data_IF_934277203164
#
_entry.id   IF_934277203164
#
_cell.length_a   1.000
_cell.length_b   1.000
_cell.length_c   1.000
_cell.angle_alpha   90.00
_cell.angle_beta   90.00
_cell.angle_gamma   90.00
#
_symmetry.space_group_name_H-M   'P 1'
#
loop_
_entity.id
_entity.type
_entity.pdbx_description
1 polymer ?
#
# COMPACT_ATOMS: atom_id res chain seq x y z
N UNK A 1 -33.51 -26.24 -49.25
CA UNK A 1 -32.00 -26.29 -49.16
C UNK A 1 -31.48 -24.83 -49.26
N UNK A 2 -31.16 -24.00 -47.73
CA UNK A 2 -30.82 -22.89 -47.53
C UNK A 2 -29.47 -22.91 -47.17
N UNK A 3 -28.54 -22.10 -47.45
CA UNK A 3 -27.12 -22.07 -46.16
C UNK A 3 -27.28 -21.84 -45.23
N UNK A 4 -26.10 -22.85 -44.51
CA UNK A 4 -25.77 -22.88 -42.69
C UNK A 4 -25.06 -21.32 -43.03
N UNK A 5 -25.49 -20.39 -42.01
CA UNK A 5 -25.02 -19.52 -41.52
C UNK A 5 -23.97 -19.89 -40.46
N UNK A 6 -22.89 -19.56 -40.78
CA UNK A 6 -20.91 -20.09 -40.00
C UNK A 6 -21.05 -18.84 -38.67
N UNK A 7 -21.50 -19.22 -38.37
CA UNK A 7 -20.45 -18.29 -36.81
C UNK A 7 -19.08 -18.23 -36.42
N UNK A 8 -18.83 -16.67 -36.86
CA UNK A 8 -17.52 -16.21 -36.84
C UNK A 8 -17.26 -16.63 -35.47
N UNK A 9 -16.46 -17.09 -34.44
CA UNK A 9 -15.90 -17.17 -33.47
C UNK A 9 -15.18 -15.83 -33.39
N UNK A 10 -15.33 -14.54 -32.89
CA UNK A 10 -14.23 -13.61 -32.48
C UNK A 10 -13.22 -14.25 -31.65
N UNK A 11 -12.03 -14.87 -30.95
CA UNK A 11 -11.60 -14.89 -30.28
C UNK A 11 -10.86 -13.78 -30.09
N UNK A 12 -11.20 -12.94 -28.57
CA UNK A 12 -10.68 -11.69 -27.75
C UNK A 12 -9.44 -12.25 -27.04
N UNK A 13 -8.57 -12.15 -27.98
CA UNK A 13 -7.02 -12.50 -26.92
C UNK A 13 -6.91 -11.39 -26.36
N UNK A 14 -7.24 -12.30 -25.24
CA UNK A 14 -6.74 -11.50 -24.08
C UNK A 14 -5.70 -11.33 -23.50
N UNK A 15 -4.97 -9.12 -24.16
CA UNK A 15 -3.81 -9.32 -24.06
C UNK A 15 -3.56 -8.91 -22.69
N UNK A 16 -2.61 -9.45 -21.94
CA UNK A 16 -2.44 -8.96 -20.46
C UNK A 16 -1.52 -7.79 -20.29
N UNK A 17 -2.87 -6.73 -19.62
CA UNK A 17 -2.24 -6.03 -18.62
C UNK A 17 -0.65 -6.01 -18.65
N UNK A 18 0.18 -5.45 -19.26
CA UNK A 18 1.58 -5.33 -18.67
C UNK A 18 1.81 -4.14 -17.71
N UNK A 19 1.43 -4.44 -16.41
CA UNK A 19 1.99 -3.63 -14.91
C UNK A 19 3.32 -3.21 -15.21
N UNK A 20 3.71 -2.56 -16.37
CA UNK A 20 4.72 -2.52 -16.03
C UNK A 20 5.22 -1.76 -15.37
N UNK A 21 6.34 -2.66 -14.27
CA UNK A 21 7.13 -2.12 -13.35
C UNK A 21 7.59 -0.50 -13.61
N UNK A 22 7.65 0.20 -12.92
CA UNK A 22 7.71 1.21 -13.54
C UNK A 22 9.51 1.49 -12.71
N UNK A 23 10.06 1.36 -13.44
CA UNK A 23 12.44 1.12 -13.66
C UNK A 23 12.23 2.19 -12.82
N UNK A 24 11.53 3.50 -12.70
CA UNK A 24 12.31 4.12 -11.75
C UNK A 24 11.49 5.03 -10.85
N UNK A 25 11.89 4.42 -9.49
CA UNK A 25 10.60 4.93 -8.32
C UNK A 25 10.60 6.20 -8.09
N UNK A 26 11.68 6.80 -8.59
CA UNK A 26 11.26 8.31 -8.22
C UNK A 26 10.43 9.32 -9.23
N UNK A 27 9.16 10.37 -8.49
CA UNK A 27 8.33 10.93 -9.17
C UNK A 27 8.71 11.71 -9.98
N UNK A 28 10.10 12.68 -9.87
CA UNK A 28 10.94 13.34 -10.85
C UNK A 28 10.90 12.61 -11.89
N UNK A 29 11.21 11.19 -11.98
CA UNK A 29 11.39 10.76 -13.68
C UNK A 29 10.45 11.19 -14.58
N UNK A 30 9.44 11.58 -13.94
CA UNK A 30 8.03 11.97 -15.29
C UNK A 30 7.97 13.51 -15.50
N UNK A 31 9.57 14.28 -14.75
CA UNK A 31 9.16 15.85 -15.01
C UNK A 31 9.86 15.99 -16.70
N UNK A 32 10.96 15.22 -16.96
CA UNK A 32 10.69 15.76 -18.93
C UNK A 32 9.95 14.88 -19.69
N UNK A 33 8.79 13.94 -19.29
CA UNK A 33 7.46 14.05 -20.25
C UNK A 33 6.51 14.74 -19.53
N UNK A 34 6.19 15.71 -18.90
CA UNK A 34 5.33 16.33 -18.28
C UNK A 34 6.14 17.77 -19.21
N UNK A 35 7.12 18.36 -19.09
CA UNK A 35 7.90 19.05 -19.55
C UNK A 35 7.16 19.47 -20.77
N UNK A 36 7.92 17.97 -21.69
CA UNK A 36 7.77 17.86 -23.09
C UNK A 36 5.89 17.92 -23.83
N UNK A 37 5.14 17.74 -22.80
CA UNK A 37 3.91 17.12 -22.90
C UNK A 37 2.94 18.28 -22.76
N UNK A 38 3.27 19.06 -21.93
CA UNK A 38 2.40 20.47 -21.20
C UNK A 38 3.42 22.15 -21.58
N UNK A 39 4.51 21.84 -22.28
CA UNK A 39 4.75 22.87 -22.87
C UNK A 39 5.44 24.10 -21.76
N UNK A 40 5.58 23.58 -20.55
CA UNK A 40 5.66 24.59 -19.57
C UNK A 40 7.23 23.94 -18.91
N UNK A 41 8.08 24.19 -18.22
CA UNK A 41 9.13 23.77 -17.49
C UNK A 41 8.44 23.60 -15.77
N UNK A 42 9.20 22.40 -15.30
CA UNK A 42 8.50 22.21 -13.78
C UNK A 42 8.56 23.30 -12.78
N UNK A 43 9.15 24.55 -13.23
CA UNK A 43 9.50 25.65 -12.15
C UNK A 43 7.76 26.19 -12.18
N UNK A 44 7.18 26.45 -13.52
CA UNK A 44 5.85 26.98 -13.67
C UNK A 44 4.58 25.88 -13.18
N UNK A 45 5.20 24.59 -12.94
CA UNK A 45 4.21 23.64 -12.57
C UNK A 45 4.18 23.09 -10.92
N UNK A 46 5.45 23.81 -10.41
CA UNK A 46 5.49 23.89 -8.99
C UNK A 46 4.88 25.12 -8.52
N UNK A 47 4.63 26.55 -8.98
CA UNK A 47 4.19 27.16 -8.86
C UNK A 47 2.27 27.57 -8.63
N UNK A 48 2.42 26.62 -9.83
CA UNK A 48 0.26 26.02 -9.70
C UNK A 48 0.01 25.31 -8.98
N UNK A 49 1.15 24.26 -8.61
CA UNK A 49 1.41 23.35 -7.32
C UNK A 49 0.97 24.53 -5.81
N UNK A 50 1.79 25.65 -6.27
CA UNK A 50 1.64 26.11 -4.66
C UNK A 50 0.53 27.32 -4.16
N UNK A 51 -0.13 27.31 -5.29
CA UNK A 51 -1.46 28.08 -5.57
C UNK A 51 -2.55 27.05 -4.93
N UNK A 52 -2.86 25.85 -5.18
CA UNK A 52 -3.81 24.85 -4.76
C UNK A 52 -3.17 24.37 -3.59
N UNK A 53 -2.25 24.46 -2.87
CA UNK A 53 -1.33 23.78 -1.73
C UNK A 53 -2.16 23.37 -0.73
N UNK A 54 -3.66 23.96 -0.25
CA UNK A 54 -4.11 23.65 0.50
C UNK A 54 -5.39 23.23 0.38
N UNK A 55 -5.51 22.58 -1.22
CA UNK A 55 -6.48 21.69 -1.77
C UNK A 55 -6.40 20.48 -1.10
N UNK A 56 -7.97 20.04 -1.23
CA UNK A 56 -7.58 18.54 -1.06
C UNK A 56 -6.82 17.44 -2.26
N UNK A 57 -6.39 16.44 -2.03
CA UNK A 57 -5.51 15.75 -3.31
C UNK A 57 -6.96 15.20 -4.33
N UNK A 58 -7.81 15.55 -3.93
CA UNK A 58 -8.57 15.29 -5.24
C UNK A 58 -9.19 16.58 -6.16
N UNK A 59 -9.23 17.03 -5.52
CA UNK A 59 -9.57 18.62 -6.08
C UNK A 59 -8.20 19.02 -6.82
N UNK A 60 -6.63 19.08 -6.38
CA UNK A 60 -5.43 19.26 -7.25
C UNK A 60 -4.93 18.49 -8.37
N UNK A 61 -6.15 17.31 -8.35
CA UNK A 61 -6.03 16.17 -9.20
C UNK A 61 -6.84 16.47 -10.55
N UNK A 62 -8.13 17.14 -9.57
CA UNK A 62 -8.77 17.39 -11.04
C UNK A 62 -8.74 18.97 -11.51
N UNK A 63 -8.08 19.62 -11.04
CA UNK A 63 -7.38 21.13 -11.56
C UNK A 63 -6.89 20.64 -12.56
N UNK A 64 -5.37 19.78 -12.48
CA UNK A 64 -4.47 19.66 -12.95
C UNK A 64 -5.07 18.76 -14.25
N UNK A 65 -6.26 18.30 -14.25
CA UNK A 65 -6.68 17.33 -15.29
C UNK A 65 -7.77 18.09 -16.44
N UNK A 66 -8.67 18.97 -15.58
CA UNK A 66 -9.68 20.24 -16.13
C UNK A 66 -8.85 21.36 -16.97
N UNK A 67 -8.15 21.97 -16.15
CA UNK A 67 -7.90 23.11 -16.50
C UNK A 67 -6.39 23.39 -17.12
N UNK A 68 -5.99 21.84 -17.51
CA UNK A 68 -4.61 21.82 -17.87
C UNK A 68 -4.20 20.90 -18.81
N UNK A 69 -5.07 19.77 -18.86
CA UNK A 69 -4.87 18.45 -19.90
C UNK A 69 -4.30 17.46 -19.25
N UNK A 70 -3.64 17.77 -17.81
CA UNK A 70 -2.85 16.67 -17.56
C UNK A 70 -3.89 15.36 -17.81
N UNK A 71 -2.77 13.94 -17.96
CA UNK A 71 -3.30 12.68 -17.59
C UNK A 71 -3.52 12.32 -16.41
N UNK A 72 -3.90 10.96 -15.81
CA UNK A 72 -4.06 10.93 -14.58
C UNK A 72 -2.48 10.53 -13.64
N UNK A 73 -2.04 10.13 -14.40
CA UNK A 73 -0.45 9.70 -14.33
C UNK A 73 0.18 10.88 -13.91
N UNK A 74 0.61 11.66 -15.10
CA UNK A 74 1.30 13.08 -14.73
C UNK A 74 0.70 13.63 -13.71
N UNK A 75 -0.77 14.13 -13.42
CA UNK A 75 -1.35 14.88 -12.46
C UNK A 75 -1.00 14.01 -11.03
N UNK A 76 -0.93 12.54 -11.31
CA UNK A 76 -0.97 12.32 -9.67
C UNK A 76 0.35 12.39 -9.34
N UNK A 77 1.18 11.92 -10.16
CA UNK A 77 3.25 12.41 -10.14
C UNK A 77 3.36 12.90 -9.66
N UNK A 78 3.17 14.51 -10.24
CA UNK A 78 3.00 16.06 -9.96
C UNK A 78 2.79 16.44 -8.73
N UNK A 79 1.43 16.14 -8.31
CA UNK A 79 0.79 16.06 -6.85
C UNK A 79 0.97 15.78 -5.68
N UNK A 80 1.77 14.74 -5.79
CA UNK A 80 2.23 13.71 -5.31
C UNK A 80 3.79 14.11 -4.61
N UNK A 81 4.14 14.44 -5.80
CA UNK A 81 5.60 14.96 -5.40
C UNK A 81 5.48 16.56 -4.18
N UNK A 82 4.71 17.17 -5.41
CA UNK A 82 4.70 18.40 -4.67
C UNK A 82 4.20 18.68 -2.39
N UNK A 83 3.46 17.68 -2.46
CA UNK A 83 3.08 16.81 -0.91
C UNK A 83 4.65 16.11 -0.42
N UNK A 84 5.38 16.68 -1.13
CA UNK A 84 6.10 15.74 -0.42
C UNK A 84 6.45 14.33 -0.38
N UNK A 85 5.72 13.42 -1.74
CA UNK A 85 6.00 12.31 -1.50
C UNK A 85 6.68 12.14 -2.98
N UNK A 86 7.78 11.65 -2.53
CA UNK A 86 8.74 12.26 -3.61
C UNK A 86 9.10 10.92 -4.88
N UNK A 87 8.74 9.67 -3.74
CA UNK A 87 9.25 8.25 -4.56
C UNK A 87 7.30 7.57 -4.58
N UNK A 88 7.63 6.86 -5.74
CA UNK A 88 6.71 5.78 -6.12
C UNK A 88 6.79 4.48 -5.72
N UNK A 89 8.40 4.04 -4.78
CA UNK A 89 8.98 2.80 -4.72
C UNK A 89 7.61 1.81 -3.67
N UNK A 90 7.98 0.65 -4.56
CA UNK A 90 7.13 -0.60 -4.52
C UNK A 90 8.15 -1.87 -3.83
N UNK A 91 7.79 -2.41 -2.93
CA UNK A 91 8.73 -3.55 -2.33
C UNK A 91 8.04 -4.44 -2.35
N UNK A 92 8.80 -5.88 -3.04
CA UNK A 92 8.66 -6.75 -3.42
C UNK A 92 8.28 -8.46 -2.83
N UNK A 93 9.45 -7.91 -1.85
CA UNK A 93 10.16 -8.61 -0.74
C UNK A 93 10.17 -8.00 0.91
N UNK A 94 9.34 -9.18 1.94
CA UNK A 94 9.80 -7.99 3.17
C UNK A 94 11.36 -7.42 3.71
N UNK A 95 12.35 -8.44 3.15
CA UNK A 95 13.75 -7.84 3.05
C UNK A 95 13.48 -6.68 2.58
N UNK A 96 13.09 -5.98 1.45
CA UNK A 96 13.31 -5.07 0.82
C UNK A 96 12.26 -4.10 1.26
N UNK A 97 11.22 -4.12 1.98
CA UNK A 97 10.25 -3.51 2.61
C UNK A 97 10.83 -3.00 3.73
N UNK A 98 11.91 -3.98 4.62
CA UNK A 98 12.95 -3.14 6.19
C UNK A 98 13.83 -2.65 5.61
N UNK A 99 14.66 -2.56 4.48
CA UNK A 99 15.72 -1.42 3.99
C UNK A 99 15.44 0.00 4.27
N UNK A 100 15.12 0.66 4.02
CA UNK A 100 15.07 1.84 4.31
C UNK A 100 14.35 2.23 5.44
N UNK A 101 13.72 1.41 6.85
CA UNK A 101 13.86 1.00 8.06
C UNK A 101 14.83 1.55 9.17
N UNK A 102 15.37 2.22 10.23
CA UNK A 102 16.11 2.26 10.71
C UNK A 102 15.93 1.03 11.35
N UNK A 103 17.19 0.95 12.25
CA UNK A 103 17.68 -0.68 13.59
C UNK A 103 16.33 -0.81 13.97
N UNK A 104 16.03 -0.04 14.56
CA UNK A 104 15.11 -0.18 15.89
C UNK A 104 13.67 -0.82 15.23
N UNK A 105 13.41 -0.26 14.19
CA UNK A 105 11.54 -0.74 13.60
C UNK A 105 11.96 -2.09 12.51
N UNK A 106 13.27 -2.18 11.90
CA UNK A 106 13.69 -3.55 11.56
C UNK A 106 13.41 -4.26 12.50
N UNK A 107 14.07 -4.27 13.91
CA UNK A 107 14.20 -5.63 15.18
C UNK A 107 12.50 -5.68 15.42
N UNK A 108 11.78 -5.03 15.35
CA UNK A 108 10.45 -4.53 15.78
C UNK A 108 9.41 -5.95 14.54
N UNK A 109 9.99 -5.05 13.41
CA UNK A 109 9.14 -5.80 12.83
C UNK A 109 9.40 -7.25 12.52
N UNK A 110 10.62 -7.58 12.37
CA UNK A 110 11.19 -8.90 12.09
C UNK A 110 10.87 -9.75 13.15
N UNK A 111 10.71 -9.10 14.68
CA UNK A 111 10.28 -9.78 15.74
C UNK A 111 8.41 -10.19 15.74
N UNK A 112 7.56 -9.46 14.88
CA UNK A 112 6.17 -9.71 14.86
C UNK A 112 6.08 -10.78 13.62
N UNK A 113 6.93 -10.83 12.57
CA UNK A 113 6.27 -11.80 11.81
C UNK A 113 7.36 -12.95 12.23
N UNK A 114 8.15 -13.33 12.75
CA UNK A 114 8.83 -14.34 13.40
C UNK A 114 8.02 -14.83 14.67
N UNK A 115 7.40 -13.88 15.25
CA UNK A 115 6.40 -14.65 16.30
C UNK A 115 5.14 -15.40 15.33
N UNK A 116 4.79 -14.71 14.56
CA UNK A 116 3.62 -15.59 13.48
C UNK A 116 4.15 -17.13 12.71
N UNK A 117 5.05 -16.65 11.64
CA UNK A 117 5.95 -18.07 11.55
C UNK A 117 6.40 -18.92 12.02
N UNK A 118 6.59 -18.60 13.45
CA UNK A 118 6.83 -19.39 13.60
C UNK A 118 5.65 -20.51 14.79
N UNK A 119 4.66 -19.68 15.17
CA UNK A 119 3.36 -20.59 15.52
C UNK A 119 2.62 -20.80 14.08
N UNK A 120 2.51 -20.35 13.05
CA UNK A 120 1.93 -21.15 12.22
C UNK A 120 2.57 -21.29 10.66
N UNK A 121 3.29 -22.56 11.01
CA UNK A 121 4.32 -22.60 9.45
C UNK A 121 3.57 -22.76 8.31
N UNK A 122 2.22 -22.64 7.87
CA UNK A 122 1.53 -22.85 7.11
C UNK A 122 1.43 -21.16 6.16
N UNK A 123 1.47 -20.26 7.48
CA UNK A 123 1.54 -18.80 7.00
C UNK A 123 2.20 -18.40 5.94
N UNK A 124 2.13 -17.37 5.32
CA UNK A 124 2.22 -17.14 4.00
C UNK A 124 2.93 -15.60 4.13
N UNK A 125 4.43 -15.28 4.35
CA UNK A 125 4.60 -13.47 4.04
C UNK A 125 4.75 -13.24 2.94
N UNK A 126 3.74 -11.86 2.53
CA UNK A 126 3.82 -11.36 0.85
C UNK A 126 3.70 -10.01 1.16
N UNK A 127 4.33 -9.33 0.40
CA UNK A 127 3.89 -8.33 0.12
C UNK A 127 2.77 -7.92 -0.74
N UNK A 128 1.84 -6.76 -0.31
CA UNK A 128 0.24 -6.49 -0.16
C UNK A 128 -0.19 -5.16 -0.16
N UNK A 129 -0.37 -4.39 -1.27
CA UNK A 129 -0.63 -2.88 -0.83
C UNK A 129 0.41 -1.97 -0.24
N UNK A 130 1.73 -2.55 -0.92
CA UNK A 130 2.95 -2.07 -0.24
C UNK A 130 3.60 -2.13 0.78
N UNK A 131 2.55 -3.36 1.74
CA UNK A 131 2.90 -3.28 3.07
C UNK A 131 3.44 -4.85 3.26
N UNK A 132 4.14 -5.35 4.41
CA UNK A 132 3.92 -6.69 4.76
C UNK A 132 2.55 -7.31 5.31
N UNK A 133 2.36 -8.31 4.71
CA UNK A 133 1.08 -9.38 5.08
C UNK A 133 1.04 -10.93 4.86
N UNK A 134 0.49 -11.35 6.18
CA UNK A 134 -0.08 -12.65 6.27
C UNK A 134 -0.97 -13.16 5.79
N UNK A 135 -0.41 -13.93 4.90
CA UNK A 135 -2.03 -15.14 4.66
C UNK A 135 -1.78 -16.38 5.29
N UNK A 136 -2.91 -16.79 5.14
CA UNK A 136 -3.34 -18.19 5.74
C UNK A 136 -4.38 -18.43 5.01
N UNK A 137 -4.26 -19.85 3.87
CA UNK A 137 -5.31 -20.42 3.65
C UNK A 137 -5.87 -19.59 1.94
N UNK A 138 -4.85 -18.77 1.67
CA UNK A 138 -4.83 -17.64 0.69
C UNK A 138 -5.75 -16.44 0.92
N UNK A 139 -6.18 -15.79 2.01
CA UNK A 139 -6.70 -14.84 3.03
C UNK A 139 -5.99 -14.27 3.85
N UNK A 140 -5.89 -12.76 3.75
CA UNK A 140 -5.32 -12.10 4.51
C UNK A 140 -5.68 -11.89 5.59
N UNK A 141 -5.12 -12.03 6.66
CA UNK A 141 -5.27 -12.37 8.31
C UNK A 141 -4.50 -11.32 9.24
N UNK A 142 -3.63 -11.05 8.57
CA UNK A 142 -2.87 -10.06 9.29
C UNK A 142 -1.52 -9.20 8.56
N UNK A 143 -1.34 -8.12 9.26
CA UNK A 143 -0.52 -7.26 8.61
C UNK A 143 0.41 -6.59 9.46
N UNK A 144 1.17 -5.87 8.82
CA UNK A 144 1.96 -4.70 9.80
C UNK A 144 2.62 -3.64 9.09
N UNK A 145 2.83 -2.27 9.42
CA UNK A 145 3.17 -0.93 8.78
C UNK A 145 4.11 -0.34 9.83
N UNK A 146 4.98 0.25 9.40
CA UNK A 146 6.13 0.70 10.11
C UNK A 146 5.78 2.15 9.43
N UNK A 147 5.29 3.20 10.78
CA UNK A 147 4.99 4.54 10.32
C UNK A 147 6.27 5.32 10.80
N UNK A 148 6.19 6.78 10.68
CA UNK A 148 6.87 7.74 11.37
C UNK A 148 7.25 7.13 12.88
N UNK A 149 6.00 7.58 13.60
CA UNK A 149 5.92 7.49 15.17
C UNK A 149 6.12 6.14 15.99
N UNK A 150 5.20 5.09 15.17
CA UNK A 150 5.00 3.64 15.49
C UNK A 150 4.93 2.94 14.55
N UNK A 151 4.28 2.18 14.86
CA UNK A 151 3.93 0.23 14.23
C UNK A 151 2.71 -0.35 14.05
N UNK A 152 1.87 0.21 13.30
CA UNK A 152 0.29 -0.28 12.80
C UNK A 152 0.18 -1.94 12.43
N UNK A 153 -0.28 -2.37 13.71
CA UNK A 153 -0.28 -4.06 13.36
C UNK A 153 -1.80 -4.28 13.52
N UNK A 154 -2.53 -4.69 11.88
CA UNK A 154 -3.89 -5.03 11.51
C UNK A 154 -3.88 -6.81 11.82
N UNK A 155 -5.09 -7.27 12.65
CA UNK A 155 -6.05 -8.32 12.46
C UNK A 155 -6.85 -8.31 11.24
N UNK A 156 -6.88 -7.08 10.43
CA UNK A 156 -8.40 -6.99 8.98
C UNK A 156 -9.60 -6.75 9.78
N UNK A 157 -10.33 -7.17 10.75
CA UNK A 157 -11.43 -7.49 11.31
C UNK A 157 -11.56 -7.04 12.41
N UNK A 158 -12.74 -5.49 12.63
CA UNK A 158 -13.04 -5.12 13.64
C UNK A 158 -13.56 -6.34 14.81
N UNK A 159 -14.29 -6.85 14.35
CA UNK A 159 -14.93 -7.87 15.55
C UNK A 159 -13.81 -8.57 16.52
N UNK A 160 -12.73 -8.79 15.74
CA UNK A 160 -11.63 -9.17 16.73
C UNK A 160 -10.71 -8.07 17.17
N UNK A 161 -10.48 -6.90 16.84
CA UNK A 161 -10.55 -6.01 17.74
C UNK A 161 -11.17 -5.69 18.87
N UNK A 162 -12.53 -5.84 18.80
CA UNK A 162 -13.61 -5.26 19.77
C UNK A 162 -13.44 -6.66 20.85
N UNK A 163 -13.20 -7.91 20.58
CA UNK A 163 -13.12 -9.05 21.33
C UNK A 163 -11.68 -9.26 22.28
N UNK A 164 -10.65 -8.30 21.70
CA UNK A 164 -9.58 -8.22 22.28
C UNK A 164 -9.42 -6.91 22.72
N UNK A 165 -10.60 -6.08 22.90
CA UNK A 165 -10.12 -4.89 23.82
C UNK A 165 -9.66 -4.60 25.07
N UNK A 166 -9.87 -5.84 25.97
CA UNK A 166 -9.66 -5.90 26.95
C UNK A 166 -8.00 -5.97 27.28
N UNK A 167 -7.14 -6.63 26.49
CA UNK A 167 -6.08 -6.58 26.15
C UNK A 167 -5.24 -5.62 25.21
N UNK A 168 -6.03 -4.83 25.22
CA UNK A 168 -5.45 -3.62 24.48
C UNK A 168 -5.78 -2.23 25.08
N UNK A 169 -5.61 -2.64 26.05
CA UNK A 169 -6.17 -1.01 27.30
C UNK A 169 -4.31 -0.34 27.27
N UNK A 170 -3.41 -0.52 26.68
CA UNK A 170 -2.00 0.25 26.71
C UNK A 170 -1.57 0.92 25.47
N UNK A 171 -2.45 -0.03 24.23
CA UNK A 171 -2.42 0.25 23.12
C UNK A 171 -3.78 1.68 22.63
N UNK A 172 -3.16 2.53 21.60
CA UNK A 172 -3.90 3.31 20.55
C UNK A 172 -4.62 2.27 19.43
N UNK A 173 -5.69 1.63 19.96
CA UNK A 173 -6.37 0.99 18.99
C UNK A 173 -7.39 1.95 18.17
N UNK A 174 -7.42 1.99 16.63
CA UNK A 174 -8.67 2.27 15.74
C UNK A 174 -9.45 1.19 15.41
N UNK A 175 -10.61 1.38 14.29
CA UNK A 175 -11.53 0.22 13.87
C UNK A 175 -10.77 -1.29 13.38
N UNK A 176 -9.48 -1.38 12.82
CA UNK A 176 -8.92 -2.52 12.57
C UNK A 176 -7.66 -2.19 12.53
N UNK A 177 -7.09 -1.65 13.42
CA UNK A 177 -5.34 -1.64 13.09
C UNK A 177 -4.96 -0.89 15.04
N UNK A 178 -3.95 -1.87 15.46
CA UNK A 178 -3.70 -1.10 16.95
C UNK A 178 -2.58 -0.72 16.51
N UNK A 179 -2.11 0.26 17.36
CA UNK A 179 -0.70 0.96 17.29
C UNK A 179 0.05 0.63 18.73
N UNK A 180 1.50 0.60 18.06
CA UNK A 180 2.44 -0.56 18.62
C UNK A 180 3.66 0.69 18.67
N UNK A 181 4.56 1.10 20.05
CA UNK A 181 5.85 1.31 19.67
C UNK A 181 6.91 1.11 18.81
N UNK A 182 7.97 2.15 18.20
CA UNK A 182 8.55 1.79 17.50
C UNK A 182 9.84 0.52 17.86
N UNK A 183 9.92 0.33 19.47
CA UNK A 183 10.38 -0.37 20.22
C UNK A 183 10.10 -1.49 20.94
N UNK A 184 8.81 -1.69 20.79
CA UNK A 184 7.85 -2.45 21.31
C UNK A 184 8.45 -4.03 21.75
N UNK A 185 8.57 -4.61 22.62
CA UNK A 185 8.32 -5.59 23.35
C UNK A 185 7.72 -6.12 22.99
N UNK A 186 7.91 -7.06 21.55
CA UNK A 186 6.45 -8.25 21.30
C UNK A 186 5.96 -8.42 21.96
N UNK A 187 4.41 -8.64 22.46
CA UNK A 187 3.85 -9.24 23.02
C UNK A 187 3.65 -11.02 21.93
N UNK A 188 4.34 -11.92 22.06
CA UNK A 188 4.25 -13.24 21.05
C UNK A 188 2.90 -13.74 20.58
N UNK A 189 2.35 -13.84 22.30
CA UNK A 189 0.84 -14.00 22.65
C UNK A 189 -0.25 -13.00 22.01
N UNK A 190 -0.07 -12.35 22.22
CA UNK A 190 -0.98 -11.14 21.72
C UNK A 190 -0.77 -11.39 20.23
N UNK A 191 -0.19 -11.32 19.64
CA UNK A 191 0.33 -11.31 18.05
C UNK A 191 -0.30 -12.44 17.05
N UNK A 192 0.01 -13.73 18.16
CA UNK A 192 -0.55 -14.86 17.31
C UNK A 192 -1.94 -15.36 17.69
N UNK A 193 -2.43 -14.77 18.76
CA UNK A 193 -3.78 -15.27 18.97
C UNK A 193 -4.87 -14.15 18.15
N UNK A 194 -4.66 -12.74 17.77
CA UNK A 194 -4.76 -11.92 17.01
C UNK A 194 -4.98 -12.24 15.44
N UNK A 195 -3.75 -13.21 15.40
CA UNK A 195 -3.69 -13.91 13.88
C UNK A 195 -5.02 -15.28 13.59
N UNK A 196 -4.95 -15.81 15.03
CA UNK A 196 -5.62 -17.26 14.78
C UNK A 196 -7.37 -16.68 14.90
N UNK A 197 -7.35 -15.21 15.54
CA UNK A 197 -8.87 -15.03 15.33
C UNK A 197 -8.77 -14.67 14.11
N UNK A 198 -8.16 -14.05 13.41
CA UNK A 198 -8.34 -13.39 12.19
C UNK A 198 -8.53 -14.62 11.25
N UNK A 199 -7.76 -15.74 11.33
CA UNK A 199 -7.77 -16.58 10.67
C UNK A 199 -9.06 -17.69 10.67
N UNK A 200 -10.17 -17.30 12.15
CA UNK A 200 -11.21 -18.21 12.03
C UNK A 200 -12.13 -17.33 11.59
N UNK A 201 -12.30 -16.04 11.93
CA UNK A 201 -13.47 -14.76 11.69
C UNK A 201 -13.72 -15.06 10.29
N UNK A 202 -13.06 -15.66 9.29
CA UNK A 202 -13.18 -15.57 7.81
C UNK A 202 -14.10 -16.96 7.64
N UNK A 203 -14.27 -17.04 8.45
CA UNK A 203 -14.98 -19.13 7.90
C UNK A 203 -16.33 -18.63 8.23
#
# INVERSE_FOLDING_TARGET
MGPLCQRRSSAHACVPYDFGVATNPDRASYFPAIEKKYGQPMSYWFDVMAEIKDSKYAEQMAYLQENHGFSRAHANALVLYSRGNTTSRRFNTFADYLKPLDATKQKTMKAIFAAVTAKFPKAELVIAWNQPMVKIDGRYVFGASAQKAHILIAPFNAEVIDDFRPRLADYKVNKKTIQVPVDWKVDKKLVTDLVAASAKAGK
#
